data_IF_580535781438
#
_entry.id   IF_580535781438
#
_cell.length_a   1.000
_cell.length_b   1.000
_cell.length_c   1.000
_cell.angle_alpha   90.00
_cell.angle_beta   90.00
_cell.angle_gamma   90.00
#
_symmetry.space_group_name_H-M   'P 1'
#
loop_
_entity.id
_entity.type
_entity.pdbx_description
1 polymer ?
#
# COMPACT_ATOMS: atom_id res chain seq x y z
N UNK A 1 3.33 -18.25 -0.03
CA UNK A 1 1.42 -17.69 -0.26
C UNK A 1 1.12 -17.45 1.14
N UNK A 2 2.04 -18.61 1.79
CA UNK A 2 1.37 -18.29 3.92
C UNK A 2 1.92 -16.58 4.05
N UNK A 3 3.33 -16.53 3.75
CA UNK A 3 3.49 -15.51 4.45
C UNK A 3 2.68 -14.29 3.32
N UNK A 4 2.56 -13.77 2.03
CA UNK A 4 1.48 -12.99 1.68
C UNK A 4 -0.09 -13.03 2.53
N UNK A 5 -0.42 -13.99 3.14
CA UNK A 5 -1.68 -13.90 3.57
C UNK A 5 -1.25 -13.47 5.16
N UNK A 6 -0.36 -13.62 5.95
CA UNK A 6 0.06 -13.64 7.03
C UNK A 6 0.09 -11.99 7.31
N UNK A 7 1.46 -11.48 6.55
CA UNK A 7 2.20 -10.11 6.50
C UNK A 7 1.56 -9.18 5.86
N UNK A 8 0.79 -9.63 4.84
CA UNK A 8 0.13 -8.24 3.79
C UNK A 8 -1.50 -7.97 4.23
N UNK A 9 -2.33 -9.73 4.28
CA UNK A 9 -3.43 -9.80 4.33
C UNK A 9 -4.09 -9.51 6.30
N UNK A 10 -3.35 -10.43 6.74
CA UNK A 10 -3.64 -10.59 8.28
C UNK A 10 -3.76 -8.95 8.79
N UNK A 11 -2.58 -8.42 8.48
CA UNK A 11 -2.44 -6.86 9.79
C UNK A 11 -3.57 -5.92 8.40
N UNK A 12 -4.27 -6.04 7.32
CA UNK A 12 -5.02 -5.68 7.05
C UNK A 12 -6.28 -5.81 7.24
N UNK A 13 -6.60 -7.14 7.55
CA UNK A 13 -8.19 -7.70 7.87
C UNK A 13 -8.14 -7.36 9.41
N UNK A 14 -7.09 -6.66 10.48
CA UNK A 14 -6.99 -6.38 11.73
C UNK A 14 -7.25 -5.06 11.78
N UNK A 15 -6.79 -4.07 11.15
CA UNK A 15 -7.32 -2.32 10.36
C UNK A 15 -8.43 -2.60 10.70
N UNK A 16 -8.77 -3.44 9.47
CA UNK A 16 -10.74 -2.92 8.72
C UNK A 16 -11.38 -3.51 10.16
N UNK A 17 -11.34 -4.62 11.09
CA UNK A 17 -11.80 -5.47 12.34
C UNK A 17 -12.06 -4.10 13.83
N UNK A 18 -10.48 -3.38 13.65
CA UNK A 18 -10.28 -2.62 14.88
C UNK A 18 -11.00 -0.98 14.42
N UNK A 19 -11.30 -0.38 13.03
CA UNK A 19 -12.13 0.83 12.66
C UNK A 19 -13.78 0.13 12.06
N UNK A 20 -14.20 -0.74 12.57
CA UNK A 20 -15.28 -0.96 11.96
C UNK A 20 -16.35 -0.18 12.17
N UNK A 21 -16.21 0.51 13.81
CA UNK A 21 -16.98 1.28 14.41
C UNK A 21 -17.07 2.81 13.91
N UNK A 22 -16.39 3.19 12.88
CA UNK A 22 -15.93 4.92 12.34
C UNK A 22 -16.86 4.63 11.03
N UNK A 23 -17.39 5.79 11.07
CA UNK A 23 -17.78 5.86 9.94
C UNK A 23 -17.50 6.45 8.64
N UNK A 24 -17.54 5.28 7.64
CA UNK A 24 -16.70 5.27 5.72
C UNK A 24 -15.28 4.63 5.97
N UNK A 25 -14.84 4.25 7.49
CA UNK A 25 -13.61 3.50 7.39
C UNK A 25 -13.15 2.99 6.39
N UNK A 26 -13.83 1.44 6.79
CA UNK A 26 -13.70 0.08 6.18
C UNK A 26 -14.31 0.37 4.60
N UNK A 27 -14.66 0.39 3.74
CA UNK A 27 -14.94 0.94 2.19
C UNK A 27 -13.88 2.18 1.97
N UNK A 28 -12.94 2.81 2.96
CA UNK A 28 -12.11 3.88 2.48
C UNK A 28 -11.02 3.03 2.42
N UNK A 29 -10.75 2.07 3.87
CA UNK A 29 -9.26 1.13 3.73
C UNK A 29 -9.41 0.36 2.48
N UNK A 30 -10.45 -0.42 2.03
CA UNK A 30 -10.39 -1.21 1.09
C UNK A 30 -10.43 -0.83 -0.46
N UNK A 31 -10.83 0.44 -0.46
CA UNK A 31 -10.69 1.36 -1.63
C UNK A 31 -9.04 1.61 -1.98
N UNK A 32 -8.47 2.26 -0.97
CA UNK A 32 -7.00 2.22 -0.41
C UNK A 32 -6.15 1.05 -0.83
N UNK A 33 -6.84 -0.06 -0.23
CA UNK A 33 -6.05 -1.56 -0.76
C UNK A 33 -6.22 -1.80 -2.17
N UNK A 34 -7.52 -1.76 -2.48
CA UNK A 34 -7.64 -2.32 -4.44
C UNK A 34 -6.95 -0.95 -5.02
N UNK A 35 -6.38 0.08 -4.92
CA UNK A 35 -5.73 1.54 -5.16
C UNK A 35 -4.57 0.80 -5.21
N UNK A 36 -4.10 0.52 -4.66
CA UNK A 36 -2.10 0.31 -4.05
C UNK A 36 -2.40 -1.17 -5.19
N UNK A 37 -3.03 -2.45 -5.55
CA UNK A 37 -2.85 -2.64 -5.86
C UNK A 37 -3.30 -2.35 -8.01
N UNK A 38 -3.50 -1.66 -7.46
CA UNK A 38 -4.35 -0.78 -9.30
C UNK A 38 -2.97 -0.42 -9.66
N UNK A 39 -2.31 0.39 -8.52
CA UNK A 39 -1.12 1.40 -8.98
C UNK A 39 0.13 0.62 -9.52
N UNK A 40 0.51 -0.82 -8.81
CA UNK A 40 1.07 -1.72 -8.84
C UNK A 40 0.95 -2.16 -10.47
N UNK A 41 -0.11 -2.83 -11.10
CA UNK A 41 -0.48 -2.98 -11.87
C UNK A 41 -0.34 -2.21 -13.17
N UNK A 42 -0.41 -0.92 -12.71
CA UNK A 42 -0.52 0.07 -13.63
C UNK A 42 0.99 0.74 -14.24
N UNK A 43 2.04 0.35 -13.28
CA UNK A 43 3.49 1.19 -13.06
C UNK A 43 4.31 -0.15 -13.41
N UNK A 44 4.22 -1.06 -12.32
CA UNK A 44 5.09 -2.11 -12.21
C UNK A 44 4.93 -3.55 -12.82
N UNK A 45 3.32 -4.07 -13.45
CA UNK A 45 2.92 -4.96 -13.74
C UNK A 45 4.47 -5.29 -15.22
N UNK A 46 4.50 -4.26 -16.02
CA UNK A 46 5.46 -4.03 -17.20
C UNK A 46 6.81 -3.74 -16.78
N UNK A 47 8.06 -4.03 -16.49
CA UNK A 47 9.26 -3.89 -16.53
C UNK A 47 9.84 -3.32 -18.32
N UNK A 48 9.79 -2.03 -18.02
CA UNK A 48 10.00 -1.59 -19.37
C UNK A 48 12.01 -1.41 -19.74
N UNK A 49 12.61 -2.03 -18.35
CA UNK A 49 14.12 -1.66 -18.35
C UNK A 49 14.87 -2.80 -18.95
N UNK A 50 15.62 -3.22 -19.54
CA UNK A 50 16.82 -3.76 -19.76
C UNK A 50 16.90 -4.64 -19.04
N UNK A 51 17.10 -5.89 -19.33
CA UNK A 51 16.66 -7.22 -18.46
C UNK A 51 15.97 -7.23 -17.53
N UNK A 52 14.47 -6.99 -17.70
CA UNK A 52 13.42 -6.76 -16.90
C UNK A 52 13.28 -6.09 -15.68
N UNK A 53 14.61 -4.80 -15.53
CA UNK A 53 14.49 -4.00 -14.57
C UNK A 53 13.28 -2.67 -15.06
N UNK A 54 13.21 -2.44 -13.91
CA UNK A 54 12.41 -1.05 -13.67
C UNK A 54 12.63 0.00 -13.88
N UNK A 55 12.19 0.80 -14.91
CA UNK A 55 12.81 2.18 -15.60
C UNK A 55 12.77 3.26 -14.43
N UNK A 56 13.20 4.36 -14.11
CA UNK A 56 13.71 5.10 -12.64
C UNK A 56 12.26 5.49 -12.41
N UNK A 57 11.57 6.29 -14.23
CA UNK A 57 10.40 7.04 -14.16
C UNK A 57 9.14 6.07 -13.49
N UNK A 58 9.48 5.01 -13.82
CA UNK A 58 7.90 4.06 -13.49
C UNK A 58 8.27 3.81 -11.78
N UNK A 59 9.38 4.08 -10.72
CA UNK A 59 9.55 3.89 -9.56
C UNK A 59 8.99 5.31 -9.28
N UNK A 60 9.15 6.43 -9.50
CA UNK A 60 9.05 7.77 -9.36
C UNK A 60 7.48 7.87 -9.26
N UNK A 61 6.72 7.57 -10.89
CA UNK A 61 5.31 7.37 -11.22
C UNK A 61 4.06 6.71 -10.32
N UNK A 62 4.74 5.17 -9.91
CA UNK A 62 4.27 4.24 -8.79
C UNK A 62 4.33 5.16 -7.54
N UNK A 63 5.52 5.75 -6.60
CA UNK A 63 5.98 6.31 -5.06
C UNK A 63 4.82 7.52 -5.43
N UNK A 64 4.59 8.55 -6.17
CA UNK A 64 3.61 9.61 -6.56
C UNK A 64 2.38 9.28 -6.29
N UNK A 65 2.00 8.22 -7.27
CA UNK A 65 0.79 7.80 -7.26
C UNK A 65 -0.21 7.33 -6.23
N UNK A 66 0.66 6.61 -5.23
CA UNK A 66 0.51 5.88 -4.01
C UNK A 66 0.85 6.87 -3.06
N UNK A 67 1.43 8.02 -3.08
CA UNK A 67 1.22 9.29 -1.78
C UNK A 67 -0.26 9.81 -2.40
N UNK A 68 -0.68 10.18 -3.32
CA UNK A 68 -1.48 11.04 -3.96
C UNK A 68 -2.80 10.18 -3.40
N UNK A 69 -3.36 8.75 -3.53
CA UNK A 69 -4.49 7.74 -2.81
C UNK A 69 -4.02 7.82 -1.91
N UNK A 70 -2.98 7.98 -1.36
CA UNK A 70 -2.87 8.09 0.41
C UNK A 70 -3.63 9.07 0.77
N UNK A 71 -3.49 10.35 0.10
CA UNK A 71 -3.44 11.78 0.52
C UNK A 71 -5.18 11.69 0.63
N UNK A 72 -5.59 11.67 -1.10
CA UNK A 72 -6.82 11.81 -1.40
C UNK A 72 -7.67 10.79 -0.20
N UNK A 73 -7.58 9.85 0.05
CA UNK A 73 -8.19 8.37 1.28
C UNK A 73 -8.04 8.94 2.51
N UNK A 74 -6.82 9.46 2.57
CA UNK A 74 -7.19 10.34 4.24
C UNK A 74 -7.78 11.79 4.15
N UNK A 75 -7.93 12.74 3.30
CA UNK A 75 -8.50 13.53 3.22
C UNK A 75 -9.99 13.14 3.29
N UNK A 76 -10.67 12.27 2.60
CA UNK A 76 -11.85 11.57 2.63
C UNK A 76 -12.40 10.91 3.86
N UNK A 77 -11.53 10.34 4.63
CA UNK A 77 -11.58 9.58 6.28
C UNK A 77 -10.36 10.24 6.96
N UNK A 78 -10.56 11.17 7.36
CA UNK A 78 -9.18 11.58 8.38
C UNK A 78 -9.19 10.66 9.64
N UNK A 79 -10.39 10.25 10.39
CA UNK A 79 -10.54 9.25 11.20
C UNK A 79 -9.48 8.00 11.38
N UNK A 80 -9.18 7.58 9.53
CA UNK A 80 -8.23 6.48 9.81
C UNK A 80 -7.19 6.82 8.57
N UNK A 81 -6.44 8.04 8.47
CA UNK A 81 -5.53 8.69 7.74
C UNK A 81 -4.15 7.56 7.58
N UNK A 82 -3.58 6.78 9.11
CA UNK A 82 -2.73 6.20 8.93
C UNK A 82 -3.22 5.07 8.55
N UNK A 83 -4.05 4.18 9.02
CA UNK A 83 -4.69 2.97 8.77
C UNK A 83 -4.91 2.98 6.96
N UNK A 84 -5.03 3.49 6.16
CA UNK A 84 -5.96 3.95 4.52
C UNK A 84 -4.13 3.66 4.32
N UNK A 85 -3.14 4.72 4.41
CA UNK A 85 -1.82 4.55 4.25
C UNK A 85 -1.09 2.73 4.28
N UNK A 86 -1.29 2.29 5.60
CA UNK A 86 -1.08 0.62 5.33
C UNK A 86 -1.76 -0.25 4.70
N UNK A 87 -2.84 0.52 3.93
CA UNK A 87 -3.84 -0.36 3.65
C UNK A 87 -3.53 -0.74 2.14
N UNK A 88 -3.51 0.97 1.74
CA UNK A 88 -2.80 1.04 0.14
C UNK A 88 -1.70 0.01 0.15
N UNK A 89 -0.34 0.18 0.93
CA UNK A 89 0.95 -0.25 0.80
C UNK A 89 0.28 -1.74 0.58
N UNK A 90 0.23 -2.44 1.35
CA UNK A 90 -0.46 -4.00 1.88
C UNK A 90 -1.03 -4.09 0.24
N UNK A 91 -1.99 -3.68 -0.21
CA UNK A 91 -2.72 -3.87 -1.94
C UNK A 91 -1.57 -3.39 -2.50
N UNK A 92 -0.75 -2.82 -2.79
CA UNK A 92 0.68 -2.78 -3.44
C UNK A 92 1.28 -3.87 -3.81
N UNK A 93 2.01 -4.03 -2.29
CA UNK A 93 2.69 -5.41 -1.82
C UNK A 93 2.23 -7.05 -2.03
N UNK A 94 0.90 -6.76 -2.17
CA UNK A 94 0.00 -8.17 -2.50
C UNK A 94 0.55 -8.53 -3.94
N UNK A 95 0.49 -7.34 -4.85
CA UNK A 95 0.54 -7.41 -6.12
C UNK A 95 1.98 -7.66 -6.50
N UNK A 96 2.72 -6.87 -6.14
CA UNK A 96 4.38 -7.34 -6.25
C UNK A 96 4.74 -8.69 -5.50
N UNK A 97 3.92 -9.18 -4.05
CA UNK A 97 4.72 -10.01 -4.10
C UNK A 97 3.88 -11.06 -4.82
N UNK A 98 3.28 -11.89 -4.96
CA UNK A 98 2.32 -12.74 -6.09
C UNK A 98 3.31 -12.58 -7.25
N UNK A 99 3.88 -11.53 -7.94
CA UNK A 99 4.73 -11.60 -9.67
C UNK A 99 6.14 -12.12 -9.01
N UNK A 100 6.71 -11.80 -7.41
CA UNK A 100 8.48 -11.83 -6.82
C UNK A 100 8.01 -13.43 -6.43
N UNK A 101 7.29 -13.80 -5.76
CA UNK A 101 7.54 -15.01 -5.25
C UNK A 101 7.06 -16.31 -6.54
N UNK A 102 6.65 -16.07 -7.49
CA UNK A 102 6.50 -16.47 -8.99
C UNK A 102 7.73 -16.90 -9.29
N UNK A 103 8.72 -16.39 -8.83
CA UNK A 103 10.20 -16.37 -10.21
C UNK A 103 11.24 -15.96 -8.93
N UNK A 104 10.69 -16.63 -7.61
CA UNK A 104 11.79 -15.92 -7.05
C UNK A 104 12.86 -17.49 -6.34
N UNK A 105 14.24 -18.23 -7.38
CA UNK A 105 14.49 -19.29 -6.98
C UNK A 105 15.91 -19.22 -5.80
N UNK A 106 15.45 -17.73 -5.05
CA UNK A 106 16.62 -17.47 -4.04
C UNK A 106 16.26 -17.24 -2.87
N UNK A 107 14.76 -17.12 -2.85
CA UNK A 107 14.18 -16.98 -1.28
C UNK A 107 14.14 -15.85 -0.71
N UNK A 108 14.17 -14.20 -1.46
CA UNK A 108 14.94 -13.49 -0.96
C UNK A 108 13.35 -12.74 -0.96
N UNK A 109 12.65 -12.88 -2.24
CA UNK A 109 11.38 -12.49 -2.11
C UNK A 109 10.78 -12.01 -0.55
N UNK A 110 11.02 -12.87 0.26
CA UNK A 110 10.13 -12.34 1.63
C UNK A 110 10.91 -11.86 2.57
N UNK A 111 11.76 -11.26 2.46
CA UNK A 111 12.65 -10.56 3.10
C UNK A 111 12.59 -9.10 2.14
N UNK A 112 12.34 -9.22 0.86
CA UNK A 112 11.97 -7.99 0.22
C UNK A 112 10.72 -7.36 0.10
N UNK A 113 9.68 -8.09 1.14
CA UNK A 113 8.02 -8.12 1.42
C UNK A 113 8.72 -6.93 2.76
N UNK A 114 9.29 -8.01 2.97
CA UNK A 114 9.27 -6.95 4.64
C UNK A 114 9.72 -5.70 4.46
N UNK A 115 10.89 -5.55 3.59
CA UNK A 115 11.34 -4.11 3.51
C UNK A 115 10.41 -3.48 2.68
N UNK A 116 9.54 -4.10 1.72
CA UNK A 116 8.49 -3.43 0.87
C UNK A 116 7.47 -2.91 2.12
N UNK A 117 6.92 -3.20 3.41
CA UNK A 117 5.60 -3.18 4.10
C UNK A 117 6.19 -1.92 4.93
N UNK A 118 7.62 -2.20 5.50
CA UNK A 118 7.87 -1.37 6.33
C UNK A 118 8.54 -0.18 6.15
N UNK A 119 9.22 -0.09 4.92
CA UNK A 119 9.50 1.13 4.03
C UNK A 119 8.10 2.22 3.62
N UNK A 120 7.63 1.30 2.37
CA UNK A 120 6.36 1.67 1.77
C UNK A 120 5.07 2.17 3.01
N UNK A 121 5.04 1.25 3.79
CA UNK A 121 3.54 1.10 4.55
C UNK A 121 3.86 2.12 5.34
N UNK A 122 5.24 1.78 6.19
CA UNK A 122 5.52 2.59 6.97
C UNK A 122 5.55 4.69 7.03
N UNK A 123 5.86 4.59 5.51
CA UNK A 123 5.77 5.54 5.22
C UNK A 123 4.11 6.35 4.58
N UNK A 124 4.14 5.45 3.74
CA UNK A 124 1.99 5.89 3.39
C UNK A 124 1.28 6.56 4.77
N UNK A 125 1.85 5.19 6.03
CA UNK A 125 0.82 5.78 7.21
C UNK A 125 1.19 6.89 7.40
N UNK A 126 2.25 7.26 7.80
CA UNK A 126 3.24 8.42 8.40
C UNK A 126 2.30 9.92 7.28
N UNK A 127 2.40 9.35 6.14
CA UNK A 127 1.58 11.02 4.87
C UNK A 127 0.20 10.78 5.61
N UNK A 128 -0.80 9.25 5.59
CA UNK A 128 -2.26 9.66 5.71
C UNK A 128 -2.28 9.83 7.38
N UNK A 129 -1.76 9.75 8.52
CA UNK A 129 -1.59 10.50 9.84
C UNK A 129 -1.35 11.79 9.43
N UNK A 130 -0.49 12.29 9.16
CA UNK A 130 -0.25 13.68 8.81
C UNK A 130 -1.64 14.22 7.92
N UNK A 131 -1.68 13.81 7.00
CA UNK A 131 -3.07 14.42 6.35
C UNK A 131 -3.94 14.38 7.19
N UNK A 132 -4.25 13.56 7.56
CA UNK A 132 -5.60 13.12 8.44
C UNK A 132 -5.51 14.29 9.83
N UNK A 133 -4.48 14.17 10.44
CA UNK A 133 -4.25 15.38 11.09
C UNK A 133 -4.55 16.46 10.88
N UNK A 134 -3.96 17.10 9.73
CA UNK A 134 -4.57 18.45 9.34
C UNK A 134 -5.49 18.86 9.00
N UNK A 135 -6.01 17.61 8.17
CA UNK A 135 -7.76 18.01 8.04
C UNK A 135 -8.72 18.07 8.79
N UNK A 136 -8.31 17.51 10.12
CA UNK A 136 -9.38 17.89 11.47
C UNK A 136 -8.52 19.07 12.09
N UNK A 137 -7.95 19.54 11.63
CA UNK A 137 -7.50 20.90 12.47
C UNK A 137 -8.06 22.20 11.61
N UNK A 138 -8.37 22.08 10.46
CA UNK A 138 -9.02 23.04 9.43
C UNK A 138 -10.33 22.67 9.04
N UNK A 139 -10.99 21.84 9.28
CA UNK A 139 -12.52 21.36 9.31
C UNK A 139 -13.10 21.58 10.54
#
# INVERSE_FOLDING_TARGET
MTLLGLLVIGPVLFLLIAHRGKPGAVPTMLIAFLGGLVVWLATMSWPLGPHGDYLPWQVVLSGSLMVLLTVVAAVRCPAVGGPVGWSAASGFALAWGVWAFAQDDTGQSGVGLIFLLLGAGGSLALVGLLVGALRRRVG
#
